data_IF_338418031152
#
_entry.id   IF_338418031152
#
_cell.length_a   1.000
_cell.length_b   1.000
_cell.length_c   1.000
_cell.angle_alpha   90.00
_cell.angle_beta   90.00
_cell.angle_gamma   90.00
#
_symmetry.space_group_name_H-M   'P 1'
#
loop_
_entity.id
_entity.type
_entity.pdbx_description
1 polymer ?
#
# COMPACT_ATOMS: atom_id res chain seq x y z
N UNK A 1 13.64 -2.88 2.20
CA UNK A 1 13.35 -1.73 1.61
C UNK A 1 12.62 -0.87 1.89
N UNK A 2 11.27 -1.03 1.27
CA UNK A 2 10.04 -0.12 1.94
C UNK A 2 10.10 0.76 3.17
N UNK A 3 10.37 0.44 3.84
CA UNK A 3 10.64 1.58 5.20
C UNK A 3 11.64 1.13 6.32
N UNK A 4 13.03 1.04 5.48
CA UNK A 4 14.00 1.06 5.41
C UNK A 4 14.73 2.65 5.90
N UNK A 5 15.30 3.18 7.31
CA UNK A 5 15.43 4.89 7.60
C UNK A 5 16.22 5.33 6.92
N UNK A 6 17.26 4.79 6.23
CA UNK A 6 18.29 5.32 4.86
C UNK A 6 17.94 5.90 4.00
N UNK A 7 16.80 5.15 3.36
CA UNK A 7 15.98 5.19 1.89
C UNK A 7 14.71 6.47 2.22
N UNK A 8 13.30 5.84 3.33
CA UNK A 8 13.18 6.43 3.17
C UNK A 8 12.70 7.82 4.58
N UNK A 9 14.06 7.87 5.58
CA UNK A 9 13.76 8.92 6.53
C UNK A 9 13.09 8.15 7.90
N UNK A 10 13.32 8.72 9.02
CA UNK A 10 12.70 8.41 10.26
C UNK A 10 11.42 8.46 10.28
N UNK A 11 10.79 8.62 10.00
CA UNK A 11 8.73 8.28 9.20
C UNK A 11 8.89 7.41 8.54
N UNK A 12 9.63 6.76 7.93
CA UNK A 12 9.32 5.96 6.89
C UNK A 12 8.61 4.63 7.04
N UNK A 13 8.25 4.09 8.81
CA UNK A 13 7.19 3.60 9.04
C UNK A 13 5.96 3.98 9.01
N UNK A 14 5.76 5.23 8.52
CA UNK A 14 4.57 5.72 8.48
C UNK A 14 3.89 5.63 7.48
N UNK A 15 2.56 5.95 7.84
CA UNK A 15 1.50 6.37 5.92
C UNK A 15 1.48 7.60 6.00
N UNK A 16 2.76 8.50 5.17
CA UNK A 16 2.49 9.38 4.83
C UNK A 16 2.37 9.77 3.19
N UNK A 17 1.54 10.02 2.85
CA UNK A 17 1.04 10.41 1.46
C UNK A 17 1.61 11.53 0.97
N UNK A 18 1.95 12.37 1.46
CA UNK A 18 2.45 14.01 0.48
C UNK A 18 3.98 13.13 0.62
N UNK A 19 4.73 12.37 1.08
CA UNK A 19 6.00 12.20 0.44
C UNK A 19 6.19 12.16 -0.95
N UNK A 20 5.16 11.52 -1.50
CA UNK A 20 5.55 11.40 -3.33
C UNK A 20 5.63 12.44 -3.87
N UNK A 21 4.91 14.07 -3.12
CA UNK A 21 5.29 14.72 -3.88
C UNK A 21 6.94 15.42 -3.93
N UNK A 22 7.68 15.46 -2.69
CA UNK A 22 9.30 15.20 -2.99
C UNK A 22 9.80 13.99 -1.94
N UNK A 23 10.48 13.37 -2.95
CA UNK A 23 11.44 12.28 -1.85
C UNK A 23 12.61 12.29 -1.35
N UNK A 24 12.18 11.49 -0.36
CA UNK A 24 13.67 11.45 0.00
C UNK A 24 14.85 11.36 -0.62
N UNK A 25 16.13 11.98 -0.40
CA UNK A 25 17.13 11.96 -1.39
C UNK A 25 17.58 10.08 -1.03
N UNK A 26 17.74 9.61 0.19
CA UNK A 26 17.85 8.25 -0.02
C UNK A 26 17.16 7.41 -0.91
N UNK A 27 15.51 7.81 -1.19
CA UNK A 27 14.68 7.02 -1.83
C UNK A 27 14.93 7.03 -4.03
N UNK A 28 15.23 8.78 -3.69
CA UNK A 28 15.59 8.73 -5.46
C UNK A 28 16.70 8.19 -5.88
N UNK A 29 17.90 7.80 -5.20
CA UNK A 29 19.36 6.91 -5.27
C UNK A 29 19.01 5.87 -5.56
N UNK A 30 18.37 5.08 -5.40
CA UNK A 30 17.55 3.74 -5.20
C UNK A 30 17.17 3.10 -6.47
N UNK A 31 17.61 1.89 -7.20
CA UNK A 31 17.27 1.72 -8.30
C UNK A 31 15.63 0.61 -8.04
N UNK A 32 14.86 0.49 -8.99
CA UNK A 32 13.89 -0.23 -9.02
C UNK A 32 12.79 0.39 -9.92
N UNK A 33 11.81 -0.57 -10.54
CA UNK A 33 10.61 0.41 -11.12
C UNK A 33 9.74 1.63 -10.67
N UNK A 34 9.91 1.75 -9.04
CA UNK A 34 9.05 2.70 -8.25
C UNK A 34 11.08 2.68 -7.58
N UNK A 35 11.60 3.89 -7.62
CA UNK A 35 12.88 4.16 -6.51
C UNK A 35 12.33 3.89 -5.20
N UNK A 36 13.37 3.08 -4.59
CA UNK A 36 13.26 2.81 -3.47
C UNK A 36 12.41 1.45 -2.75
N UNK A 37 11.19 0.89 -3.74
CA UNK A 37 10.30 0.25 -3.48
C UNK A 37 10.56 -1.22 -4.32
N UNK A 38 10.48 -2.33 -3.25
CA UNK A 38 10.54 -3.63 -3.20
C UNK A 38 9.31 -4.21 -3.35
N UNK A 39 8.18 -3.73 -3.84
CA UNK A 39 6.85 -4.21 -3.93
C UNK A 39 6.78 -5.20 -4.95
N UNK A 40 7.47 -4.16 -6.35
CA UNK A 40 7.44 -5.05 -7.58
C UNK A 40 8.32 -5.81 -7.76
N UNK A 41 9.35 -5.90 -7.01
CA UNK A 41 10.68 -6.70 -7.33
C UNK A 41 11.82 -5.68 -7.77
N UNK A 42 13.22 -6.23 -8.17
CA UNK A 42 14.03 -5.58 -8.76
C UNK A 42 14.42 -6.00 -10.08
N UNK A 43 15.25 -5.16 -10.96
CA UNK A 43 16.13 -6.12 -12.03
C UNK A 43 15.30 -6.86 -12.77
N UNK A 44 16.10 -7.86 -13.49
CA UNK A 44 15.18 -9.44 -14.58
C UNK A 44 14.33 -10.13 -13.53
N UNK A 45 13.89 -10.04 -12.46
CA UNK A 45 12.81 -10.22 -11.75
C UNK A 45 11.48 -9.37 -11.28
N UNK A 46 11.57 -7.99 -11.92
CA UNK A 46 10.69 -7.29 -11.83
C UNK A 46 9.71 -7.95 -11.84
N UNK A 47 7.94 -7.11 -11.33
CA UNK A 47 7.12 -7.56 -11.66
C UNK A 47 6.95 -6.87 -13.29
N UNK A 48 6.83 -7.73 -14.39
CA UNK A 48 6.31 -7.54 -15.94
C UNK A 48 5.04 -6.80 -16.06
N UNK A 49 4.06 -7.08 -15.09
CA UNK A 49 2.71 -6.34 -14.97
C UNK A 49 2.63 -5.09 -14.16
N UNK A 50 3.80 -4.80 -13.51
CA UNK A 50 3.66 -3.15 -12.73
C UNK A 50 2.79 -2.26 -12.96
N UNK A 51 3.27 -1.92 -14.33
CA UNK A 51 2.38 -1.43 -14.97
C UNK A 51 0.77 -0.87 -14.59
N UNK A 52 0.15 -2.30 -15.46
CA UNK A 52 -1.27 -2.83 -15.72
C UNK A 52 -1.60 -2.91 -13.92
N UNK A 53 -0.90 -3.34 -12.94
CA UNK A 53 -1.13 -3.44 -11.58
C UNK A 53 -1.37 -2.25 -11.24
N UNK A 54 -0.52 -0.82 -11.20
CA UNK A 54 -0.83 0.19 -10.76
C UNK A 54 -1.79 1.02 -11.66
N UNK A 55 -1.95 0.98 -12.83
CA UNK A 55 -3.35 1.50 -13.38
C UNK A 55 -4.74 0.73 -13.06
N UNK A 56 -4.79 -0.34 -12.89
CA UNK A 56 -6.23 -0.81 -12.05
C UNK A 56 -6.13 -0.19 -10.68
N UNK A 57 -5.01 -0.47 -10.11
CA UNK A 57 -5.29 0.56 -8.40
C UNK A 57 -5.92 1.75 -8.33
N UNK A 58 -5.33 2.30 -9.33
CA UNK A 58 -5.95 3.85 -9.58
C UNK A 58 -7.10 3.79 -9.96
N UNK A 59 -7.52 3.09 -10.86
CA UNK A 59 -9.02 3.02 -11.12
C UNK A 59 -9.64 2.34 -10.17
N UNK A 60 -9.66 1.57 -9.71
CA UNK A 60 -10.56 0.62 -8.34
C UNK A 60 -10.44 1.88 -7.50
N UNK A 61 -9.04 2.82 -7.07
CA UNK A 61 -9.47 3.77 -6.34
C UNK A 61 -10.31 4.87 -6.47
N UNK A 62 -10.10 5.22 -7.82
CA UNK A 62 -10.64 6.86 -8.13
C UNK A 62 -11.96 6.26 -8.23
N UNK A 63 -12.55 5.15 -9.01
CA UNK A 63 -14.38 4.68 -9.22
C UNK A 63 -14.40 4.97 -7.75
N UNK A 64 -14.19 4.02 -6.50
CA UNK A 64 -14.22 3.71 -5.13
C UNK A 64 -14.90 5.18 -4.81
N UNK A 65 -13.77 5.84 -4.90
CA UNK A 65 -13.86 7.62 -3.53
C UNK A 65 -14.49 8.35 -4.49
N UNK A 66 -15.19 7.82 -5.84
CA UNK A 66 -15.58 9.03 -6.59
C UNK A 66 -17.10 8.45 -6.55
N UNK A 67 -17.57 7.26 -6.27
CA UNK A 67 -18.94 6.60 -5.77
C UNK A 67 -19.14 6.15 -4.97
N UNK A 68 -18.55 6.08 -3.68
CA UNK A 68 -18.71 5.77 -2.19
C UNK A 68 -18.71 7.03 -0.68
N UNK A 69 -19.35 7.15 0.21
CA UNK A 69 -18.88 7.46 1.08
C UNK A 69 -18.39 6.16 1.90
N UNK A 70 -17.02 6.47 2.84
CA UNK A 70 -17.04 5.44 3.24
C UNK A 70 -16.72 5.72 5.08
N UNK A 71 -17.33 4.58 5.75
CA UNK A 71 -17.64 4.99 6.92
C UNK A 71 -16.83 4.29 7.74
N UNK A 72 -16.60 4.33 9.21
CA UNK A 72 -15.53 3.70 10.27
C UNK A 72 -15.89 2.88 10.52
N UNK A 73 -15.51 1.55 10.46
CA UNK A 73 -15.84 0.20 10.64
C UNK A 73 -14.43 -0.66 11.89
N UNK A 74 -14.65 -2.00 11.86
CA UNK A 74 -13.93 -2.70 12.60
C UNK A 74 -12.91 -2.31 12.65
N UNK A 75 -11.80 -2.12 13.76
CA UNK A 75 -10.54 -2.09 13.78
C UNK A 75 -9.13 -2.91 12.83
N UNK A 76 -8.78 -2.41 12.23
CA UNK A 76 -8.14 -3.39 11.21
C UNK A 76 -6.91 -3.45 11.51
N UNK A 77 -6.31 -5.00 11.47
CA UNK A 77 -4.74 -5.09 11.51
C UNK A 77 -4.20 -6.07 10.84
N UNK A 78 -3.00 -5.71 10.12
CA UNK A 78 -2.04 -6.32 9.69
C UNK A 78 -2.15 -7.55 9.63
N UNK A 79 -1.56 -8.47 9.22
CA UNK A 79 -0.54 -9.58 8.99
C UNK A 79 0.27 -9.79 8.24
N UNK A 80 1.87 -9.65 7.90
CA UNK A 80 2.33 -9.90 7.06
C UNK A 80 3.28 -11.31 7.36
N UNK A 81 2.62 -12.39 6.36
CA UNK A 81 3.57 -13.58 6.23
C UNK A 81 4.05 -12.90 4.66
N UNK A 82 4.00 -13.86 3.56
CA UNK A 82 4.31 -13.85 2.29
C UNK A 82 3.50 -12.25 1.20
N UNK A 83 2.54 -12.19 2.14
CA UNK A 83 1.62 -11.20 1.38
C UNK A 83 1.15 -10.81 2.67
N UNK A 84 0.89 -8.93 2.73
CA UNK A 84 0.13 -8.54 3.75
C UNK A 84 -0.96 -8.45 3.37
N UNK A 85 -2.26 -9.34 4.53
CA UNK A 85 -3.36 -9.51 4.78
C UNK A 85 -4.00 -8.65 5.93
N UNK A 86 -5.22 -8.30 6.16
CA UNK A 86 -5.59 -7.65 6.72
C UNK A 86 -6.91 -8.68 7.70
N UNK A 87 -6.79 -8.54 9.09
CA UNK A 87 -8.18 -9.20 10.18
C UNK A 87 -8.75 -7.81 10.92
N UNK A 88 -9.78 -8.70 11.00
CA UNK A 88 -10.85 -7.80 12.12
C UNK A 88 -9.97 -7.97 13.56
N UNK A 89 -9.37 -7.03 14.37
CA UNK A 89 -9.25 -7.32 15.78
C UNK A 89 -9.94 -8.06 16.34
N UNK A 90 -9.50 -9.12 17.23
CA UNK A 90 -10.04 -10.07 18.44
C UNK A 90 -11.25 -10.84 17.65
N UNK A 91 -10.82 -10.93 16.30
CA UNK A 91 -11.58 -11.63 15.24
C UNK A 91 -10.97 -13.15 14.79
N UNK A 92 -9.84 -13.00 14.82
CA UNK A 92 -8.62 -14.33 14.15
C UNK A 92 -9.37 -15.35 13.55
N UNK A 93 -9.97 -16.41 14.39
CA UNK A 93 -11.27 -17.55 13.88
C UNK A 93 -12.27 -17.06 12.75
N UNK A 94 -12.20 -16.30 12.35
CA UNK A 94 -13.08 -15.79 10.96
C UNK A 94 -12.17 -15.65 10.41
N UNK A 95 -10.86 -15.36 9.98
CA UNK A 95 -9.94 -15.48 9.04
C UNK A 95 -9.74 -13.84 8.25
N UNK A 96 -9.03 -13.96 7.36
CA UNK A 96 -8.36 -12.51 6.57
C UNK A 96 -9.55 -11.53 5.98
N UNK A 97 -10.08 -10.39 6.22
CA UNK A 97 -11.09 -10.23 5.70
C UNK A 97 -11.01 -8.31 5.93
N UNK A 98 -11.32 -7.34 4.76
CA UNK A 98 -11.22 -5.57 4.81
C UNK A 98 -13.10 -5.76 4.79
N UNK A 99 -13.97 -5.95 6.12
CA UNK A 99 -14.95 -5.57 5.77
C UNK A 99 -15.26 -3.59 5.83
N UNK A 100 -15.47 -3.30 4.93
CA UNK A 100 -15.90 -1.96 4.09
C UNK A 100 -17.24 -1.81 4.79
N UNK A 101 -17.65 -0.69 5.16
CA UNK A 101 -18.90 0.20 5.59
C UNK A 101 -18.59 1.68 4.24
N UNK A 102 -19.55 1.29 3.31
CA UNK A 102 -19.61 2.38 2.28
C UNK A 102 -21.62 2.63 2.12
N UNK A 103 -21.48 3.88 1.65
CA UNK A 103 -22.53 4.47 0.62
C UNK A 103 -22.71 4.91 -0.31
N UNK A 104 -23.36 4.78 -1.12
CA UNK A 104 -23.87 4.96 -2.44
C UNK A 104 -23.75 6.65 -1.88
N UNK A 105 -23.05 7.41 -3.22
CA UNK A 105 -22.51 8.97 -3.15
C UNK A 105 -24.42 9.49 -3.89
#
# INVERSE_FOLDING_TARGET
MNSIRDMWGEDGHQFNPDRWLDLPEGAKKNPGVVPALGTFSVGPHSCPAFRFAMAEMKIVIAYAVSSFAFEETDKILRRSMMVTRPYVENQWSKGYRLPLRVRAL
#
